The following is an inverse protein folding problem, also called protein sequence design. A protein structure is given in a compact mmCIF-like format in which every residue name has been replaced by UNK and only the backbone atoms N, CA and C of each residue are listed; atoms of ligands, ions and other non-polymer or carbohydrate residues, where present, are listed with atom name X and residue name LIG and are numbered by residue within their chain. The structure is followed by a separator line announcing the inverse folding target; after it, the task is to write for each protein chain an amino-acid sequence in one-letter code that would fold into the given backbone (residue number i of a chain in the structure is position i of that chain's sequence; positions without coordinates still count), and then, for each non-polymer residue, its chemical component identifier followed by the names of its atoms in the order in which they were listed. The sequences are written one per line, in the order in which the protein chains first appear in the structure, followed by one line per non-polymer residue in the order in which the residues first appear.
data_IF_158052011305
#
_entry.id   IF_158052011305
#
_cell.length_a   1.000
_cell.length_b   1.000
_cell.length_c   1.000
_cell.angle_alpha   90.00
_cell.angle_beta   90.00
_cell.angle_gamma   90.00
#
_symmetry.space_group_name_H-M   'P 1'
#
loop_
_entity.id
_entity.type
_entity.pdbx_description
1 polymer ?
#
# COMPACT_ATOMS: atom_id res chain seq x y z
N UNK A 1 54.92 17.40 23.12
CA UNK A 1 55.40 16.59 22.04
C UNK A 1 56.02 15.00 23.06
N UNK A 2 55.65 13.93 22.37
CA UNK A 2 54.25 13.53 21.01
C UNK A 2 53.83 12.50 21.64
N UNK A 3 52.54 13.08 21.24
CA UNK A 3 51.14 12.32 21.91
C UNK A 3 50.77 10.92 20.82
N UNK A 4 51.78 10.78 19.40
CA UNK A 4 51.60 10.11 18.40
C UNK A 4 52.90 9.13 18.32
N UNK A 5 53.84 8.82 18.79
CA UNK A 5 54.51 8.09 18.30
C UNK A 5 54.72 6.52 18.50
N UNK A 6 53.08 6.01 18.70
CA UNK A 6 52.73 4.45 18.53
C UNK A 6 51.11 4.46 17.79
N UNK A 7 51.00 4.48 17.19
CA UNK A 7 50.33 4.12 15.81
C UNK A 7 51.01 2.54 15.39
N UNK A 8 50.90 1.67 16.24
CA UNK A 8 51.29 0.46 15.20
C UNK A 8 50.04 0.44 14.52
N UNK A 9 50.14 0.96 13.17
CA UNK A 9 48.77 -0.08 11.98
C UNK A 9 49.58 -1.40 11.99
N UNK A 10 48.02 -1.87 12.79
CA UNK A 10 48.21 -3.65 12.58
C UNK A 10 47.95 -3.89 11.16
N UNK A 11 48.84 -4.88 11.07
CA UNK A 11 49.21 -5.69 10.10
C UNK A 11 48.62 -5.39 8.61
N UNK A 12 48.81 -4.59 7.62
CA UNK A 12 48.57 -4.40 6.19
C UNK A 12 47.43 -5.86 5.86
N UNK A 13 46.63 -5.51 6.04
CA UNK A 13 45.22 -5.86 4.76
C UNK A 13 46.62 -6.84 3.99
N UNK A 14 46.65 -8.20 3.64
CA UNK A 14 46.90 -9.36 2.52
C UNK A 14 46.55 -8.84 1.39
N UNK A 15 47.43 -7.72 0.70
CA UNK A 15 47.32 -7.23 -0.41
C UNK A 15 47.28 -8.85 -1.33
N UNK A 16 46.46 -9.17 -1.84
CA UNK A 16 46.53 -10.76 -2.74
C UNK A 16 47.44 -10.28 -3.75
N UNK A 17 48.40 -11.12 -3.75
CA UNK A 17 49.15 -10.44 -5.23
C UNK A 17 48.51 -10.34 -6.63
N UNK A 18 48.98 -9.26 -6.81
CA UNK A 18 48.40 -8.90 -8.24
C UNK A 18 49.12 -9.70 -8.89
N UNK A 19 47.99 -11.25 -9.08
CA UNK A 19 48.41 -11.81 -10.51
C UNK A 19 47.53 -11.18 -12.02
N UNK A 20 49.12 -11.01 -12.54
CA UNK A 20 48.65 -11.26 -13.87
C UNK A 20 47.93 -12.29 -14.95
N UNK A 21 46.70 -12.12 -15.38
CA UNK A 21 46.12 -13.27 -16.23
C UNK A 21 46.35 -13.18 -17.70
N UNK A 22 46.32 -14.28 -18.34
CA UNK A 22 46.57 -14.77 -19.75
C UNK A 22 45.42 -14.42 -20.17
N UNK A 23 45.50 -13.81 -21.71
CA UNK A 23 44.24 -13.77 -22.56
C UNK A 23 43.53 -15.14 -22.97
N UNK A 24 43.97 -15.60 -22.37
CA UNK A 24 43.09 -17.41 -22.33
C UNK A 24 42.36 -17.52 -21.01
N UNK A 25 43.14 -16.79 -19.76
CA UNK A 25 42.38 -16.75 -18.54
C UNK A 25 41.71 -15.86 -19.04
N UNK A 26 41.97 -14.75 -19.41
CA UNK A 26 40.64 -13.41 -19.06
C UNK A 26 38.93 -14.02 -19.36
N UNK A 27 38.40 -14.23 -18.52
CA UNK A 27 36.50 -14.04 -18.92
C UNK A 27 36.38 -12.31 -18.65
N UNK A 28 35.44 -11.88 -19.40
CA UNK A 28 35.02 -10.46 -19.20
C UNK A 28 33.76 -10.41 -18.46
N UNK A 29 33.89 -9.80 -17.25
CA UNK A 29 32.90 -9.40 -15.99
C UNK A 29 31.15 -9.40 -17.16
N UNK A 30 30.97 -10.29 -16.62
CA UNK A 30 29.10 -10.49 -16.63
C UNK A 30 28.42 -9.29 -16.02
N UNK A 31 28.34 -8.21 -17.29
CA UNK A 31 27.30 -7.21 -17.18
C UNK A 31 26.04 -7.59 -17.53
N UNK A 32 25.56 -8.59 -17.53
CA UNK A 32 23.80 -8.63 -17.69
C UNK A 32 22.69 -8.48 -17.30
N UNK A 33 21.69 -7.98 -17.37
CA UNK A 33 20.66 -7.83 -16.38
C UNK A 33 20.26 -8.38 -15.11
N UNK A 34 20.79 -8.08 -13.63
CA UNK A 34 21.12 -8.54 -12.57
C UNK A 34 22.15 -9.26 -12.28
N UNK A 35 23.07 -9.12 -13.13
CA UNK A 35 24.57 -9.70 -12.62
C UNK A 35 24.76 -9.68 -11.32
N UNK A 36 24.66 -8.29 -10.48
CA UNK A 36 24.84 -7.90 -9.16
C UNK A 36 24.34 -8.53 -8.01
N UNK A 37 23.53 -9.58 -8.71
CA UNK A 37 22.13 -9.91 -7.54
C UNK A 37 22.78 -11.70 -7.58
N UNK A 38 23.53 -11.89 -8.11
CA UNK A 38 23.84 -13.34 -8.86
C UNK A 38 24.48 -14.15 -6.96
N UNK A 39 24.02 -14.95 -6.63
CA UNK A 39 24.78 -15.76 -4.91
C UNK A 39 26.11 -15.80 -5.25
N UNK A 40 26.70 -15.98 -6.35
CA UNK A 40 28.29 -16.09 -5.91
C UNK A 40 28.99 -14.61 -5.65
N UNK A 41 28.19 -13.72 -6.33
CA UNK A 41 28.79 -12.44 -6.01
C UNK A 41 28.61 -12.21 -4.64
N UNK A 42 27.53 -12.66 -3.79
CA UNK A 42 27.01 -11.90 -2.53
C UNK A 42 27.21 -13.09 -1.39
N UNK A 43 28.54 -13.67 -1.64
CA UNK A 43 28.20 -14.75 -0.24
C UNK A 43 28.08 -13.99 1.39
N UNK A 44 28.23 -13.38 1.18
CA UNK A 44 27.51 -12.66 2.82
C UNK A 44 26.74 -11.69 3.04
N UNK A 45 26.08 -11.98 1.86
CA UNK A 45 24.67 -11.64 1.67
C UNK A 45 23.33 -12.09 2.20
N UNK A 46 22.43 -12.34 2.87
CA UNK A 46 21.67 -13.15 3.56
C UNK A 46 21.00 -13.49 2.07
N UNK A 47 20.89 -15.42 1.94
CA UNK A 47 20.02 -15.48 0.54
C UNK A 47 19.05 -14.91 0.50
N UNK A 48 17.93 -15.23 1.54
CA UNK A 48 16.80 -14.76 1.41
C UNK A 48 16.55 -13.57 0.99
N UNK A 49 17.25 -12.49 1.64
CA UNK A 49 17.24 -11.04 0.94
C UNK A 49 18.03 -11.19 -0.68
N UNK A 50 18.85 -11.55 -0.99
CA UNK A 50 19.14 -11.46 -2.11
C UNK A 50 18.25 -12.19 -2.96
N UNK A 51 17.37 -13.04 -3.17
CA UNK A 51 16.47 -13.83 -3.77
C UNK A 51 15.56 -12.66 -3.68
N UNK A 52 15.04 -11.94 -2.34
CA UNK A 52 13.85 -10.79 -2.43
C UNK A 52 13.89 -9.95 -3.14
N UNK A 53 15.02 -9.18 -3.72
CA UNK A 53 16.18 -8.13 -4.29
C UNK A 53 15.57 -8.79 -5.61
N UNK A 54 16.17 -9.70 -6.06
CA UNK A 54 16.50 -10.36 -7.48
C UNK A 54 14.72 -10.68 -7.85
N UNK A 55 14.04 -11.14 -7.08
CA UNK A 55 12.32 -11.11 -7.92
C UNK A 55 11.71 -9.90 -7.83
N UNK A 56 12.49 -8.96 -7.13
CA UNK A 56 11.70 -7.67 -7.13
C UNK A 56 11.85 -6.67 -8.34
N UNK A 57 13.71 -6.73 -8.62
CA UNK A 57 14.09 -6.50 -10.08
C UNK A 57 13.41 -6.63 -11.00
N UNK A 58 12.74 -8.40 -10.87
CA UNK A 58 12.30 -8.76 -11.83
C UNK A 58 11.07 -8.61 -12.39
N UNK A 59 10.04 -8.40 -11.26
CA UNK A 59 9.08 -7.12 -11.39
C UNK A 59 8.93 -5.83 -12.09
N UNK A 60 9.98 -5.55 -11.45
CA UNK A 60 10.53 -4.04 -12.22
C UNK A 60 10.66 -4.26 -13.55
N UNK A 61 11.10 -4.90 -14.13
CA UNK A 61 11.54 -5.03 -15.44
C UNK A 61 10.05 -6.19 -16.37
N UNK A 62 9.09 -6.54 -15.27
CA UNK A 62 7.84 -6.59 -16.21
C UNK A 62 7.61 -8.41 -16.45
N UNK A 63 8.59 -9.02 -15.82
CA UNK A 63 8.95 -10.56 -15.77
C UNK A 63 8.18 -11.04 -14.37
N UNK A 64 7.28 -11.15 -14.38
CA UNK A 64 6.69 -11.85 -13.34
C UNK A 64 6.41 -12.60 -12.90
N UNK A 65 6.14 -13.91 -13.86
CA UNK A 65 6.29 -14.91 -13.83
C UNK A 65 7.65 -15.59 -13.22
N UNK A 66 8.44 -15.04 -13.45
CA UNK A 66 10.07 -15.53 -13.05
C UNK A 66 10.19 -15.00 -11.60
N UNK A 67 9.62 -13.91 -11.37
CA UNK A 67 9.39 -13.22 -10.01
C UNK A 67 8.53 -14.17 -8.97
N UNK A 68 7.58 -14.16 -9.80
CA UNK A 68 6.33 -15.44 -8.89
C UNK A 68 7.07 -16.24 -8.22
N UNK A 69 7.87 -17.01 -9.16
CA UNK A 69 8.70 -18.93 -9.05
C UNK A 69 9.55 -18.11 -7.73
N UNK A 70 10.61 -17.24 -8.10
CA UNK A 70 11.53 -16.74 -6.74
C UNK A 70 11.06 -16.76 -5.49
N UNK A 71 9.97 -15.79 -5.54
CA UNK A 71 8.60 -15.68 -4.34
C UNK A 71 8.06 -17.11 -3.98
N UNK A 72 7.58 -18.07 -5.03
CA UNK A 72 7.11 -19.10 -4.24
C UNK A 72 8.46 -20.22 -3.51
N UNK A 73 9.15 -20.14 -4.08
CA UNK A 73 10.65 -20.71 -3.86
C UNK A 73 10.97 -19.87 -2.11
N UNK A 74 10.93 -18.77 -2.38
CA UNK A 74 11.33 -18.20 -0.73
C UNK A 74 9.79 -18.54 0.33
N UNK A 75 9.07 -18.70 -0.09
CA UNK A 75 7.99 -18.90 0.85
C UNK A 75 7.92 -20.33 1.37
N UNK A 76 8.81 -21.38 0.07
CA UNK A 76 8.30 -23.13 0.92
C UNK A 76 9.27 -22.94 1.44
N UNK A 77 10.25 -22.51 1.39
CA UNK A 77 11.69 -22.59 2.31
C UNK A 77 11.79 -22.26 3.28
N UNK A 78 11.20 -20.58 3.96
CA UNK A 78 11.57 -19.87 5.08
C UNK A 78 9.92 -19.19 5.37
N UNK A 79 8.86 -20.23 4.50
CA UNK A 79 7.75 -19.04 5.28
C UNK A 79 7.00 -19.81 6.59
N UNK A 80 7.77 -20.88 7.45
CA UNK A 80 7.61 -21.16 8.37
C UNK A 80 8.14 -20.67 9.70
N UNK A 81 8.99 -19.62 9.18
CA UNK A 81 9.15 -18.36 10.40
C UNK A 81 8.48 -17.38 10.26
N UNK A 82 7.53 -17.57 11.36
CA UNK A 82 6.37 -16.31 11.66
C UNK A 82 6.29 -15.01 10.97
N UNK A 83 6.54 -13.92 11.35
CA UNK A 83 7.06 -12.65 10.76
C UNK A 83 7.44 -12.52 8.75
N UNK A 84 8.05 -13.75 8.81
CA UNK A 84 8.57 -14.03 7.30
C UNK A 84 7.45 -14.61 6.31
N UNK A 85 6.08 -15.26 7.08
CA UNK A 85 5.21 -15.82 6.59
C UNK A 85 4.30 -15.41 6.14
N UNK A 86 3.80 -13.75 6.51
CA UNK A 86 2.98 -13.02 5.51
C UNK A 86 3.50 -11.96 4.55
N UNK A 87 4.88 -11.61 4.74
CA UNK A 87 5.94 -11.16 3.55
C UNK A 87 5.91 -11.79 2.79
N UNK A 88 6.08 -13.49 2.85
CA UNK A 88 6.49 -14.19 1.72
C UNK A 88 4.88 -14.43 1.04
N UNK A 89 3.51 -14.84 1.46
CA UNK A 89 2.55 -14.78 0.89
C UNK A 89 2.09 -13.65 0.15
N UNK A 90 2.31 -12.00 1.02
CA UNK A 90 2.13 -11.00 0.63
C UNK A 90 3.04 -10.71 -1.09
N UNK A 91 4.12 -10.91 -1.33
CA UNK A 91 4.63 -11.05 -2.16
C UNK A 91 4.78 -12.08 -3.37
N UNK A 92 4.14 -13.35 -3.24
CA UNK A 92 3.71 -14.02 -3.99
C UNK A 92 2.39 -13.38 -5.05
N UNK A 93 1.44 -12.88 -3.59
CA UNK A 93 0.33 -12.22 -4.07
C UNK A 93 0.40 -11.39 -4.73
N UNK A 94 0.61 -10.30 -3.95
CA UNK A 94 1.10 -8.85 -5.34
C UNK A 94 1.78 -9.05 -6.83
N UNK A 95 2.34 -9.97 -6.48
CA UNK A 95 3.23 -10.32 -8.39
C UNK A 95 2.32 -10.94 -8.62
N UNK A 96 1.73 -11.78 -8.21
CA UNK A 96 0.38 -12.81 -9.13
C UNK A 96 -0.65 -11.84 -9.64
N UNK A 97 -0.90 -10.82 -8.97
CA UNK A 97 -1.83 -9.56 -8.86
C UNK A 97 -1.22 -8.69 -10.38
N UNK A 98 -0.56 -8.91 -10.72
CA UNK A 98 0.86 -7.68 -12.22
C UNK A 98 0.61 -9.01 -12.81
N UNK A 99 0.26 -9.90 -13.22
CA UNK A 99 -0.17 -11.03 -14.15
C UNK A 99 -1.05 -10.54 -14.74
N UNK A 100 -1.64 -10.52 -15.76
CA UNK A 100 -3.03 -10.38 -16.28
C UNK A 100 -3.88 -11.27 -16.31
N UNK A 101 -3.43 -12.57 -17.03
CA UNK A 101 -3.81 -13.83 -17.33
C UNK A 101 -3.83 -14.51 -16.47
N UNK A 102 -3.38 -14.11 -14.53
CA UNK A 102 -3.30 -14.87 -13.42
C UNK A 102 -4.96 -15.12 -13.00
N UNK A 103 -5.33 -16.05 -12.74
CA UNK A 103 -7.02 -16.58 -12.49
C UNK A 103 -7.19 -15.64 -10.86
N UNK A 104 -8.34 -15.06 -11.00
CA UNK A 104 -8.99 -14.43 -9.97
C UNK A 104 -8.94 -15.69 -8.95
N UNK A 105 -9.84 -17.27 -9.35
CA UNK A 105 -9.70 -17.78 -8.26
C UNK A 105 -8.59 -18.35 -7.38
N UNK A 106 -7.31 -18.48 -8.66
CA UNK A 106 -5.96 -18.92 -7.72
C UNK A 106 -5.80 -17.30 -6.68
N UNK A 107 -5.52 -16.28 -7.12
CA UNK A 107 -5.32 -15.16 -5.97
C UNK A 107 -6.32 -15.42 -5.00
N UNK A 108 -8.24 -15.44 -4.95
CA UNK A 108 -8.49 -15.57 -4.31
C UNK A 108 -8.18 -16.50 -2.96
N UNK A 109 -7.80 -17.44 -3.15
CA UNK A 109 -7.34 -18.81 -2.92
C UNK A 109 -6.11 -18.51 -1.62
N UNK A 110 -4.59 -17.33 -2.57
CA UNK A 110 -3.79 -16.95 -1.99
C UNK A 110 -3.94 -15.99 -0.77
N UNK A 111 -5.27 -15.22 -1.25
CA UNK A 111 -5.80 -14.04 0.21
C UNK A 111 -6.18 -15.11 1.53
N UNK A 112 -6.79 -16.23 1.46
CA UNK A 112 -7.60 -16.59 2.02
C UNK A 112 -5.90 -17.23 2.79
N UNK A 113 -4.79 -17.74 2.61
CA UNK A 113 -3.85 -18.24 2.72
C UNK A 113 -3.32 -17.41 3.60
N UNK A 114 -3.03 -16.11 2.81
CA UNK A 114 -2.53 -14.94 3.59
C UNK A 114 -3.57 -14.40 4.46
N UNK A 115 -4.47 -14.74 4.98
CA UNK A 115 -5.47 -13.67 5.69
C UNK A 115 -5.07 -13.95 7.74
N UNK A 116 -4.84 -15.54 7.77
CA UNK A 116 -4.63 -16.84 8.66
C UNK A 116 -3.01 -15.64 9.56
N UNK A 117 -2.53 -15.13 8.14
CA UNK A 117 -0.47 -14.81 8.59
C UNK A 117 -0.81 -13.30 9.21
N UNK A 118 -1.90 -12.62 8.60
CA UNK A 118 -1.97 -11.29 9.21
C UNK A 118 -2.00 -10.88 11.11
N UNK A 119 -0.36 -10.46 11.64
CA UNK A 119 -0.45 -10.69 12.69
C UNK A 119 -0.26 -9.45 13.63
N UNK A 120 0.12 -8.07 12.83
CA UNK A 120 -0.06 -6.57 13.23
C UNK A 120 -1.14 -6.41 12.51
N UNK A 121 -0.52 -4.40 13.22
CA UNK A 121 -1.39 -3.33 12.20
C UNK A 121 -0.75 -3.32 10.48
N UNK A 122 0.31 -3.24 10.95
CA UNK A 122 0.86 -2.97 9.56
C UNK A 122 0.81 -4.16 8.34
N UNK A 123 0.37 -5.49 8.56
CA UNK A 123 0.55 -6.54 8.30
C UNK A 123 -1.29 -6.02 7.64
N UNK A 124 -2.07 -5.63 8.61
CA UNK A 124 -3.23 -5.68 7.86
C UNK A 124 -3.62 -4.57 7.54
N UNK A 125 -3.17 -3.58 7.19
CA UNK A 125 -3.36 -2.22 6.36
C UNK A 125 -3.01 -2.75 5.03
N UNK A 126 -2.06 -3.77 4.38
CA UNK A 126 -1.07 -4.35 3.78
C UNK A 126 -2.12 -5.33 3.04
N UNK A 127 -2.80 -6.22 4.20
CA UNK A 127 -3.67 -7.04 3.58
C UNK A 127 -5.04 -5.88 2.91
N UNK A 128 -5.60 -4.84 3.67
CA UNK A 128 -6.50 -4.10 2.94
C UNK A 128 -5.98 -3.90 1.32
N UNK A 129 -4.89 -3.57 1.42
CA UNK A 129 -4.17 -2.86 -0.06
C UNK A 129 -4.21 -3.87 -1.20
N UNK A 130 -4.07 -5.51 -0.39
CA UNK A 130 -4.64 -6.63 -1.27
C UNK A 130 -5.52 -6.53 -1.88
N UNK A 131 -6.99 -6.80 -0.78
CA UNK A 131 -7.85 -6.89 -1.16
C UNK A 131 -8.71 -5.55 -2.04
N UNK A 132 -8.26 -4.79 -1.95
CA UNK A 132 -8.66 -3.79 -3.05
C UNK A 132 -8.41 -3.93 -4.24
N UNK A 133 -7.26 -4.09 -4.64
CA UNK A 133 -6.73 -4.93 -5.91
C UNK A 133 -7.36 -6.13 -6.49
N UNK A 134 -7.08 -6.90 -5.35
CA UNK A 134 -8.22 -8.21 -5.97
C UNK A 134 -9.38 -8.02 -5.97
N UNK A 135 -10.44 -7.42 -5.30
CA UNK A 135 -11.77 -6.74 -5.48
C UNK A 135 -11.88 -5.91 -6.52
N UNK A 136 -11.37 -5.28 -6.79
CA UNK A 136 -11.17 -4.68 -8.07
C UNK A 136 -11.38 -5.21 -9.85
N UNK A 137 -10.22 -6.52 -9.41
CA UNK A 137 -9.64 -6.92 -11.09
C UNK A 137 -11.05 -7.85 -10.72
N UNK A 138 -11.73 -9.00 -9.42
CA UNK A 138 -12.39 -9.52 -9.73
C UNK A 138 -13.77 -8.68 -10.11
N UNK A 139 -14.05 -7.55 -10.01
CA UNK A 139 -15.56 -6.78 -9.83
C UNK A 139 -16.31 -6.80 -9.25
N UNK A 140 -15.96 -7.73 -7.82
CA UNK A 140 -16.66 -8.09 -6.12
C UNK A 140 -16.65 -6.34 -5.82
N UNK A 141 -17.68 -5.60 -6.43
CA UNK A 141 -17.33 -3.79 -6.04
C UNK A 141 -17.79 -3.86 -4.45
N UNK A 142 -18.79 -4.56 -4.00
CA UNK A 142 -19.19 -4.34 -2.65
C UNK A 142 -17.59 -4.98 -1.20
N UNK A 143 -17.15 -5.75 -1.84
CA UNK A 143 -16.13 -5.89 -0.82
C UNK A 143 -14.54 -4.49 -1.45
N UNK A 144 -14.65 -4.22 -2.54
CA UNK A 144 -13.81 -3.90 -2.41
C UNK A 144 -14.06 -1.81 -1.97
N UNK A 145 -15.20 -1.32 -2.47
CA UNK A 145 -15.24 0.12 -1.78
C UNK A 145 -15.40 -0.49 0.00
N UNK A 146 -15.56 -1.88 0.42
CA UNK A 146 -15.46 -2.28 2.29
C UNK A 146 -14.08 -2.28 2.37
N UNK A 147 -13.09 -2.79 1.31
CA UNK A 147 -11.61 -2.50 1.58
C UNK A 147 -10.77 -1.37 1.74
N UNK A 148 -11.43 -0.23 0.67
CA UNK A 148 -10.78 1.08 0.67
C UNK A 148 -11.54 2.35 1.82
N UNK A 149 -12.80 1.10 2.18
CA UNK A 149 -13.38 2.25 3.67
C UNK A 149 -12.22 1.89 4.48
N UNK A 150 -12.22 0.74 5.32
CA UNK A 150 -11.12 0.25 5.88
C UNK A 150 -9.73 1.39 6.31
N UNK A 151 -9.85 1.19 4.59
CA UNK A 151 -8.10 2.05 4.69
C UNK A 151 -7.91 3.22 4.38
N UNK A 152 -9.53 3.89 4.23
CA UNK A 152 -9.71 5.69 4.59
C UNK A 152 -9.75 5.53 6.00
N UNK A 153 -10.81 4.90 6.72
CA UNK A 153 -10.75 5.17 8.30
C UNK A 153 -9.43 5.13 9.00
N UNK A 154 -8.97 4.07 8.43
CA UNK A 154 -7.65 4.47 9.38
C UNK A 154 -6.16 5.01 8.75
N UNK A 155 -6.38 5.42 7.63
CA UNK A 155 -5.15 6.57 6.87
C UNK A 155 -5.79 7.30 5.79
N UNK A 156 -6.15 8.50 6.37
CA UNK A 156 -7.19 9.13 5.16
C UNK A 156 -5.63 10.09 4.81
N UNK A 157 -5.57 8.74 3.21
CA UNK A 157 -4.73 9.00 2.42
C UNK A 157 -5.60 9.43 0.90
N UNK A 158 -5.10 10.14 0.19
CA UNK A 158 -5.61 10.66 -1.04
C UNK A 158 -5.91 9.44 -2.28
N UNK A 159 -4.99 8.65 -1.90
CA UNK A 159 -4.84 7.76 -3.03
C UNK A 159 -6.07 6.54 -2.90
N UNK A 160 -6.36 6.36 -1.31
CA UNK A 160 -7.50 5.49 -1.60
C UNK A 160 -8.70 6.26 -1.56
N UNK A 161 -9.01 7.72 -1.47
CA UNK A 161 -9.95 8.32 -2.02
C UNK A 161 -10.23 8.23 -3.48
N UNK A 162 -9.18 8.52 -4.49
CA UNK A 162 -9.18 8.46 -5.76
C UNK A 162 -9.56 7.22 -6.29
N UNK A 163 -8.87 6.33 -5.82
CA UNK A 163 -9.08 4.55 -6.28
C UNK A 163 -10.40 4.22 -6.05
N UNK A 164 -11.69 4.94 -4.74
CA UNK A 164 -12.74 4.46 -4.64
C UNK A 164 -13.65 5.64 -5.63
N UNK A 165 -13.35 6.65 -6.37
CA UNK A 165 -13.75 7.14 -7.55
C UNK A 165 -13.87 5.83 -8.62
N UNK A 166 -12.87 5.47 -8.96
CA UNK A 166 -13.03 4.21 -9.66
C UNK A 166 -14.52 3.11 -9.78
N UNK A 167 -15.23 3.49 -9.28
CA UNK A 167 -15.90 2.40 -8.79
C UNK A 167 -16.83 2.97 -10.01
N UNK A 168 -17.84 2.00 -10.97
CA UNK A 168 -18.44 1.94 -12.32
C UNK A 168 -19.34 2.95 -11.97
N UNK A 169 -19.93 3.96 -12.87
CA UNK A 169 -20.81 5.36 -13.20
C UNK A 169 -22.26 4.08 -12.59
N UNK A 170 -22.39 3.12 -13.23
CA UNK A 170 -23.86 2.33 -12.98
C UNK A 170 -23.98 1.68 -11.30
N UNK A 171 -22.75 1.70 -10.82
CA UNK A 171 -22.88 1.63 -9.26
C UNK A 171 -22.60 2.61 -7.98
N UNK A 172 -22.35 4.06 -9.11
CA UNK A 172 -22.18 5.38 -8.45
C UNK A 172 -23.42 6.00 -7.86
N UNK A 173 -23.76 6.27 -6.71
CA UNK A 173 -25.10 7.18 -6.35
C UNK A 173 -24.18 8.98 -7.16
N UNK A 174 -25.41 9.76 -7.21
CA UNK A 174 -25.18 10.90 -7.26
C UNK A 174 -24.29 11.60 -7.24
N UNK A 175 -24.04 11.38 -5.69
CA UNK A 175 -22.67 11.92 -4.98
C UNK A 175 -21.21 11.70 -4.88
N UNK A 176 -21.54 10.34 -5.76
CA UNK A 176 -20.18 9.58 -5.10
C UNK A 176 -18.98 10.11 -5.82
N UNK A 177 -18.70 9.94 -6.62
CA UNK A 177 -17.40 10.74 -7.70
C UNK A 177 -17.24 11.93 -7.22
N UNK A 178 -18.60 12.93 -7.26
CA UNK A 178 -17.66 14.20 -7.10
C UNK A 178 -17.24 14.05 -5.48
N UNK A 179 -18.25 13.48 -4.53
CA UNK A 179 -17.27 13.34 -2.97
C UNK A 179 -15.91 12.62 -2.94
N UNK A 180 -15.65 12.00 -3.64
CA UNK A 180 -14.76 11.12 -3.28
C UNK A 180 -13.45 12.19 -3.75
N UNK A 181 -13.71 13.12 -4.71
CA UNK A 181 -12.93 13.91 -5.43
C UNK A 181 -12.55 15.03 -4.60
N UNK A 182 -13.84 15.58 -4.04
CA UNK A 182 -14.00 16.55 -2.95
C UNK A 182 -13.21 16.17 -1.60
N UNK A 183 -13.10 14.99 -1.30
CA UNK A 183 -12.24 14.52 -0.21
C UNK A 183 -10.61 13.90 -0.10
N UNK A 184 -10.47 14.30 -1.68
CA UNK A 184 -9.57 13.86 -1.71
C UNK A 184 -8.71 15.88 -1.72
N UNK A 185 -9.29 17.01 -2.70
CA UNK A 185 -8.97 18.01 -3.07
C UNK A 185 -8.66 18.64 -1.22
N UNK A 186 -9.73 18.57 -0.16
CA UNK A 186 -9.30 18.71 1.19
C UNK A 186 -8.62 18.22 2.01
N UNK A 187 -7.87 16.39 1.69
CA UNK A 187 -6.75 16.72 2.37
C UNK A 187 -5.84 16.72 1.32
N UNK A 188 -5.48 16.94 0.33
CA UNK A 188 -4.30 17.80 -0.17
C UNK A 188 -4.15 19.21 -0.13
N UNK A 189 -5.33 19.54 0.53
CA UNK A 189 -5.36 20.90 1.15
C UNK A 189 -4.60 20.87 2.43
N UNK A 190 -4.85 20.12 3.29
CA UNK A 190 -4.63 20.02 4.59
C UNK A 190 -2.66 19.50 4.40
N UNK A 191 -3.01 18.51 3.66
CA UNK A 191 -1.42 18.13 3.65
C UNK A 191 -0.27 19.36 3.26
N UNK A 192 -0.58 19.83 2.28
CA UNK A 192 -0.47 21.55 1.71
C UNK A 192 0.13 22.42 2.84
N UNK A 193 -0.36 22.47 3.47
CA UNK A 193 -0.38 23.66 4.99
C UNK A 193 0.63 22.86 5.90
N UNK A 194 0.91 21.55 5.89
CA UNK A 194 1.93 20.97 6.65
C UNK A 194 3.22 20.65 5.63
N UNK A 195 3.24 20.85 4.34
CA UNK A 195 4.43 20.58 3.56
C UNK A 195 5.62 21.72 3.44
N UNK A 196 6.77 21.09 2.87
CA UNK A 196 7.70 22.10 2.42
C UNK A 196 8.57 21.90 1.01
N UNK A 197 9.00 22.60 0.58
CA UNK A 197 9.98 22.30 -0.52
C UNK A 197 9.36 21.40 -1.88
N UNK A 198 10.42 20.71 -2.04
CA UNK A 198 9.55 19.92 -3.39
C UNK A 198 8.60 18.90 -2.89
N UNK A 199 8.07 18.55 -1.85
CA UNK A 199 6.98 17.76 -1.57
C UNK A 199 5.66 18.94 -1.99
N UNK A 200 5.65 20.27 -1.72
CA UNK A 200 4.30 21.59 -1.68
C UNK A 200 4.40 20.94 -3.27
N UNK A 201 5.38 21.11 -4.33
CA UNK A 201 5.13 21.43 -5.14
C UNK A 201 4.61 20.09 -6.30
N UNK A 202 4.94 19.06 -5.86
CA UNK A 202 4.22 17.79 -6.14
C UNK A 202 2.66 17.55 -5.47
N UNK A 203 2.33 18.11 -4.40
CA UNK A 203 1.21 18.34 -4.00
C UNK A 203 0.37 19.67 -4.79
N UNK A 204 0.92 20.47 -4.99
CA UNK A 204 -0.16 21.88 -5.82
C UNK A 204 -0.34 21.08 -6.97
N UNK A 205 0.63 20.26 -8.02
CA UNK A 205 0.33 19.50 -9.12
C UNK A 205 -0.83 18.76 -9.10
N UNK A 206 -0.55 17.96 -7.87
CA UNK A 206 -2.07 16.79 -7.93
C UNK A 206 -3.23 17.96 -7.68
N UNK A 207 -3.18 18.59 -6.51
CA UNK A 207 -4.41 19.54 -6.46
C UNK A 207 -4.99 20.04 -8.02
N UNK A 208 -3.83 20.70 -8.41
CA UNK A 208 -4.05 21.16 -9.69
C UNK A 208 -5.25 20.67 -10.58
N UNK A 209 -4.57 19.11 -10.34
CA UNK A 209 -5.57 17.96 -11.16
C UNK A 209 -6.66 17.81 -10.84
N UNK A 210 -6.98 17.62 -9.70
CA UNK A 210 -7.65 16.89 -9.13
C UNK A 210 -9.36 18.22 -8.86
N UNK A 211 -8.78 19.54 -8.90
CA UNK A 211 -9.40 20.70 -9.11
C UNK A 211 -9.84 20.57 -10.71
N UNK A 212 -9.10 19.99 -11.80
CA UNK A 212 -9.53 20.15 -12.96
C UNK A 212 -10.72 19.26 -13.25
N UNK A 213 -10.67 18.31 -12.51
CA UNK A 213 -11.25 16.85 -12.85
C UNK A 213 -12.84 17.13 -11.84
N UNK A 214 -12.69 17.96 -10.89
CA UNK A 214 -14.20 18.61 -10.09
C UNK A 214 -15.05 19.51 -10.96
N UNK A 215 -14.25 20.31 -11.60
CA UNK A 215 -14.40 21.29 -12.46
C UNK A 215 -15.25 20.66 -13.87
N UNK A 216 -14.80 19.44 -14.47
CA UNK A 216 -15.19 18.85 -15.54
C UNK A 216 -16.68 18.06 -15.14
N UNK A 217 -16.49 17.43 -13.90
CA UNK A 217 -17.55 16.43 -13.01
C UNK A 217 -18.58 17.23 -12.76
N UNK A 218 -19.05 18.67 -12.43
CA UNK A 218 -19.79 18.98 -11.42
C UNK A 218 -19.96 20.48 -11.89
N UNK A 219 -21.28 21.21 -11.75
CA UNK A 219 -21.76 22.86 -11.60
C UNK A 219 -21.01 23.28 -10.57
N UNK A 220 -20.33 24.29 -10.35
CA UNK A 220 -20.28 25.40 -9.01
C UNK A 220 -21.24 24.92 -7.95
N UNK A 221 -22.30 24.99 -8.02
CA UNK A 221 -23.32 24.51 -6.70
C UNK A 221 -23.00 23.08 -6.14
N UNK A 222 -22.75 22.25 -7.45
CA UNK A 222 -22.40 20.61 -6.22
C UNK A 222 -21.18 20.77 -5.91
N UNK A 223 -20.28 21.62 -6.50
CA UNK A 223 -19.48 21.42 -5.90
C UNK A 223 -18.82 22.08 -4.60
N UNK A 224 -19.58 23.24 -4.06
CA UNK A 224 -20.03 23.99 -3.09
C UNK A 224 -20.60 22.92 -1.66
N UNK A 225 -21.17 22.29 -2.61
CA UNK A 225 -22.34 21.35 -1.32
C UNK A 225 -21.46 20.06 -1.24
N UNK A 226 -21.07 19.62 -2.08
CA UNK A 226 -19.75 18.68 -1.93
C UNK A 226 -18.34 19.05 -0.74
N UNK A 227 -18.06 20.14 -1.05
CA UNK A 227 -17.37 21.02 0.10
C UNK A 227 -18.16 20.94 1.64
N UNK A 228 -19.05 21.57 1.53
CA UNK A 228 -19.82 21.51 3.15
C UNK A 228 -19.92 19.97 3.80
N UNK A 229 -20.63 19.03 2.44
CA UNK A 229 -21.09 17.48 2.91
C UNK A 229 -19.72 17.03 3.66
N UNK A 230 -18.64 16.94 2.94
CA UNK A 230 -17.35 16.22 2.85
C UNK A 230 -16.25 16.97 3.79
N UNK A 231 -16.61 18.00 3.86
CA UNK A 231 -15.69 19.02 4.82
C UNK A 231 -16.02 18.50 6.33
N UNK A 232 -16.94 17.18 6.52
CA UNK A 232 -17.17 16.62 8.40
C UNK A 232 -15.78 16.24 8.73
N UNK A 233 -14.66 16.13 8.16
CA UNK A 233 -13.61 15.64 8.64
C UNK A 233 -12.08 16.42 8.72
N UNK A 234 -12.07 17.79 7.83
CA UNK A 234 -10.97 18.38 7.76
C UNK A 234 -10.61 19.22 8.95
N UNK A 235 -11.75 19.70 9.88
CA UNK A 235 -12.32 20.19 10.85
C UNK A 235 -12.86 20.12 12.16
N UNK A 236 -12.14 19.45 13.22
CA UNK A 236 -12.60 18.85 14.67
C UNK A 236 -11.75 19.12 14.96
N UNK A 237 -11.10 20.44 15.41
CA UNK A 237 -9.76 21.00 15.71
C UNK A 237 -9.60 22.64 15.43
N UNK A 238 -10.44 22.73 16.42
CA UNK A 238 -10.34 24.45 16.78
C UNK A 238 -11.77 24.36 18.08
N UNK A 239 -11.51 24.58 19.08
CA UNK A 239 -12.94 24.82 20.12
C UNK A 239 -13.53 23.28 20.23
N UNK A 240 -13.62 22.56 20.26
CA UNK A 240 -14.16 21.64 21.62
C UNK A 240 -13.29 20.65 22.15
N UNK A 241 -12.75 20.58 23.48
CA UNK A 241 -12.26 19.64 24.44
C UNK A 241 -10.99 18.74 23.73
N UNK A 242 -9.55 18.77 24.13
CA UNK A 242 -8.67 18.09 23.87
C UNK A 242 -8.57 16.91 24.83
N UNK A 243 -10.03 17.32 25.56
CA UNK A 243 -10.34 15.43 26.35
C UNK A 243 -11.92 14.96 26.00
N UNK A 244 -12.56 15.46 24.40
CA UNK A 244 -13.75 14.48 24.35
C UNK A 244 -13.26 13.38 22.92
N UNK A 245 -12.00 13.82 22.05
CA UNK A 245 -12.02 12.71 21.42
C UNK A 245 -10.88 11.55 22.52
N UNK A 246 -12.06 10.94 22.83
CA UNK A 246 -10.89 9.59 23.93
C UNK A 246 -9.82 9.30 22.92
N UNK A 247 -8.22 9.06 22.89
CA UNK A 247 -7.21 8.88 22.35
C UNK A 247 -7.35 7.73 21.42
N UNK A 248 -8.12 6.44 21.85
CA UNK A 248 -8.71 5.29 21.13
C UNK A 248 -9.26 5.50 19.84
N UNK A 249 -9.58 6.95 19.35
CA UNK A 249 -10.49 7.26 17.81
C UNK A 249 -9.55 7.47 17.40
N UNK A 250 -8.29 7.71 17.40
CA UNK A 250 -7.21 7.71 16.76
C UNK A 250 -5.94 6.82 16.92
N UNK A 251 -6.20 5.85 17.88
CA UNK A 251 -5.91 5.18 18.62
C UNK A 251 -6.22 3.46 18.37
N UNK A 252 -6.45 2.58 17.53
CA UNK A 252 -6.28 1.33 17.48
C UNK A 252 -4.61 1.24 17.97
N UNK A 253 -4.92 0.56 19.22
CA UNK A 253 -3.46 0.51 20.06
C UNK A 253 -2.88 -0.53 19.26
N UNK A 254 -1.60 0.06 18.86
CA UNK A 254 -0.72 -0.73 18.06
C UNK A 254 -0.68 -2.45 18.73
N UNK A 255 -1.38 -3.00 17.95
CA UNK A 255 -1.59 -4.52 18.37
C UNK A 255 -2.84 -5.12 18.53
N UNK A 256 -4.12 -3.96 18.20
CA UNK A 256 -5.36 -4.80 17.91
C UNK A 256 -5.87 -5.23 16.36
N UNK A 257 -5.59 -6.81 15.91
CA UNK A 257 -6.64 -6.81 14.96
C UNK A 257 -8.26 -6.17 14.69
N UNK A 258 -8.48 -6.35 13.42
CA UNK A 258 -9.87 -5.82 13.24
C UNK A 258 -10.49 -6.95 13.05
N UNK A 259 -11.77 -7.21 14.56
CA UNK A 259 -12.43 -8.21 14.67
C UNK A 259 -14.29 -7.54 14.00
N UNK A 260 -14.60 -8.56 13.92
CA UNK A 260 -15.96 -8.62 13.12
C UNK A 260 -16.90 -7.63 13.51
N UNK A 261 -17.01 -7.25 15.14
CA UNK A 261 -17.84 -6.70 15.74
C UNK A 261 -17.27 -4.89 15.28
N UNK A 262 -15.78 -5.00 15.58
CA UNK A 262 -14.98 -3.65 15.26
C UNK A 262 -15.15 -2.89 13.62
N UNK A 263 -14.92 -4.07 12.66
CA UNK A 263 -15.58 -3.75 11.44
C UNK A 263 -16.89 -3.42 10.72
N UNK A 264 -18.00 -4.11 11.60
CA UNK A 264 -19.11 -3.31 11.38
C UNK A 264 -19.62 -1.98 11.63
N UNK A 265 -18.63 -1.95 13.16
CA UNK A 265 -19.06 -0.15 13.93
C UNK A 265 -18.26 0.54 12.94
N UNK A 266 -16.63 -0.06 12.34
CA UNK A 266 -16.36 0.77 11.38
C UNK A 266 -17.04 1.45 9.89
N UNK A 267 -17.50 0.45 9.52
CA UNK A 267 -18.79 0.97 8.26
C UNK A 267 -20.01 1.37 8.89
N UNK A 268 -20.62 1.43 9.71
CA UNK A 268 -21.75 2.41 10.29
C UNK A 268 -21.33 3.46 10.63
N UNK A 269 -20.13 3.58 11.21
CA UNK A 269 -19.63 5.05 11.66
C UNK A 269 -19.06 6.02 9.73
N UNK A 270 -18.75 4.83 8.72
CA UNK A 270 -18.43 5.64 7.85
C UNK A 270 -19.50 6.11 7.05
N UNK A 271 -20.82 5.23 6.95
CA UNK A 271 -21.98 5.49 6.32
C UNK A 271 -22.76 6.59 7.06
N UNK A 272 -22.73 6.40 7.78
CA UNK A 272 -23.38 8.15 9.13
C UNK A 272 -22.87 8.99 8.37
N UNK A 273 -21.07 9.01 8.57
CA UNK A 273 -20.40 10.30 8.47
C UNK A 273 -20.54 10.82 7.04
N UNK A 274 -20.85 10.04 6.10
CA UNK A 274 -20.73 10.35 5.00
C UNK A 274 -22.09 9.98 3.92
N UNK A 275 -22.85 10.37 4.51
CA UNK A 275 -24.39 9.50 4.15
C UNK A 275 -24.77 9.85 2.81
N UNK A 276 -24.41 11.54 2.64
CA UNK A 276 -24.43 12.59 1.21
C UNK A 276 -23.90 11.23 0.20
N UNK A 277 -22.60 11.08 0.25
CA UNK A 277 -21.70 10.73 -0.68
C UNK A 277 -22.31 9.51 -1.05
N UNK A 278 -23.02 8.64 -0.05
CA UNK A 278 -23.40 7.26 -0.25
C UNK A 278 -25.18 7.09 -1.08
N UNK A 279 -25.40 8.72 -0.82
CA UNK A 279 -26.79 8.64 -0.86
C UNK A 279 -27.41 8.06 -2.67
N UNK A 280 -28.26 7.30 -3.12
CA UNK A 280 -28.54 6.23 -4.06
C UNK A 280 -27.58 4.60 -4.23
N UNK A 281 -26.89 4.29 -2.95
CA UNK A 281 -26.27 3.04 -3.33
C UNK A 281 -26.55 2.33 -1.84
N UNK A 282 -27.60 2.46 -1.67
CA UNK A 282 -28.41 1.44 -0.72
C UNK A 282 -27.99 -0.07 -1.53
N UNK A 283 -27.98 -0.68 -1.99
CA UNK A 283 -28.05 -2.27 -2.41
C UNK A 283 -26.83 -2.72 -2.11
N UNK A 284 -25.59 -1.56 -2.52
CA UNK A 284 -24.27 -1.90 -1.99
C UNK A 284 -23.72 -1.75 -0.65
N UNK A 285 -24.68 -0.58 0.05
CA UNK A 285 -24.18 -0.51 1.78
C UNK A 285 -24.74 -1.58 2.07
N UNK A 286 -26.14 -2.92 1.67
CA UNK A 286 -26.35 -3.66 2.68
C UNK A 286 -25.63 -4.89 1.68
N UNK A 287 -25.51 -4.42 0.84
CA UNK A 287 -23.97 -5.78 0.54
C UNK A 287 -22.69 -6.02 1.21
N UNK A 288 -22.20 -4.64 1.35
CA UNK A 288 -20.97 -4.20 2.08
C UNK A 288 -21.08 -5.10 3.74
N UNK A 289 -22.50 -5.01 4.35
CA UNK A 289 -22.77 -5.30 5.70
C UNK A 289 -23.17 -7.00 5.79
N UNK A 290 -23.72 -7.47 5.01
CA UNK A 290 -24.38 -8.56 4.75
C UNK A 290 -23.38 -9.71 5.00
N UNK A 291 -21.54 -9.13 4.47
CA UNK A 291 -20.45 -10.00 4.41
C UNK A 291 -19.96 -10.29 5.67
N UNK A 292 -20.51 -11.55 5.74
CA UNK A 292 -19.80 -12.30 7.40
C UNK A 292 -18.19 -12.65 7.61
N UNK A 293 -17.57 -12.56 6.09
CA UNK A 293 -16.13 -12.95 6.09
C UNK A 293 -15.03 -11.40 5.88
N UNK A 294 -14.70 -11.70 7.60
CA UNK A 294 -13.15 -10.85 7.66
C UNK A 294 -12.53 -12.14 7.71
#
# INVERSE_FOLDING_TARGET
MDLFANFELDEVEQKEQLRWITPEEYRAEDNSDGWFMREEQNKLVDRRELLSHRASHLNRLGRHEEALEIYDRLKSEYGHRGGFRFMAEDSCLSTALMIPSFPSTSLIAMLDTLRPTVMNYGDQLQYFSLCSKLYYRSGDWPLFLRSLIFLSSYLDMTDHWEEMAKLPVELQGPNFGVGCWMKTDLLLSFQLGMSRGFVTRKLERDQGRIRRELAEWSNRDQVERARREMDTTVVKGAANDDLSRPAHLCRWSEGSLLTLSSSLSVLDSFIANYSWLLEGMDAICMQMRAIDSL
#
